data_IF_944292041076
#
_entry.id   IF_944292041076
#
_cell.length_a   1.000
_cell.length_b   1.000
_cell.length_c   1.000
_cell.angle_alpha   90.00
_cell.angle_beta   90.00
_cell.angle_gamma   90.00
#
_symmetry.space_group_name_H-M   'P 1'
#
loop_
_entity.id
_entity.type
_entity.pdbx_description
1 polymer ?
#
# COMPACT_ATOMS: atom_id res chain seq x y z
N UNK A 1 37.13 -0.65 -43.19
CA UNK A 1 35.66 -1.97 -43.09
C UNK A 1 36.77 -2.95 -43.51
N UNK A 2 36.56 -3.54 -41.51
CA UNK A 2 37.54 -5.33 -41.88
C UNK A 2 35.99 -6.24 -42.04
N UNK A 3 36.87 -7.13 -42.84
CA UNK A 3 35.87 -8.31 -43.80
C UNK A 3 35.83 -9.55 -42.64
N UNK A 4 34.39 -9.54 -42.27
CA UNK A 4 34.07 -10.77 -41.34
C UNK A 4 34.02 -12.05 -42.32
N UNK A 5 34.58 -13.06 -41.06
CA UNK A 5 34.64 -14.42 -41.44
C UNK A 5 33.46 -15.12 -41.89
N UNK A 6 33.48 -16.01 -42.77
CA UNK A 6 31.95 -17.04 -42.96
C UNK A 6 31.17 -17.29 -42.03
N UNK A 7 29.97 -17.26 -41.83
CA UNK A 7 28.79 -17.34 -41.12
C UNK A 7 28.66 -18.88 -40.82
N UNK A 8 28.38 -19.24 -38.89
CA UNK A 8 28.18 -20.48 -38.51
C UNK A 8 27.36 -20.95 -38.65
N UNK A 9 26.61 -22.57 -38.91
CA UNK A 9 25.33 -22.81 -38.95
C UNK A 9 24.29 -22.48 -38.30
N UNK A 10 23.28 -22.15 -38.24
CA UNK A 10 22.19 -21.66 -37.26
C UNK A 10 21.76 -20.41 -37.62
N UNK A 11 21.89 -19.46 -38.59
CA UNK A 11 21.67 -17.92 -38.93
C UNK A 11 20.57 -18.13 -39.59
N UNK A 12 19.24 -17.67 -39.47
CA UNK A 12 18.11 -17.56 -40.07
C UNK A 12 17.97 -16.94 -41.74
N UNK A 13 19.26 -16.19 -41.81
CA UNK A 13 19.19 -15.09 -42.86
C UNK A 13 18.53 -15.79 -44.49
N UNK A 14 18.68 -16.99 -44.74
CA UNK A 14 18.42 -17.74 -45.87
C UNK A 14 16.52 -17.73 -46.37
N UNK A 15 15.71 -17.99 -44.88
CA UNK A 15 14.23 -17.91 -45.31
C UNK A 15 13.47 -16.47 -45.35
N UNK A 16 14.50 -15.58 -45.23
CA UNK A 16 13.50 -14.53 -45.01
C UNK A 16 14.05 -13.49 -46.61
N UNK A 17 15.39 -14.11 -47.02
CA UNK A 17 15.35 -13.57 -48.60
C UNK A 17 14.75 -14.43 -49.64
N UNK A 18 14.40 -15.39 -49.51
CA UNK A 18 13.50 -16.46 -50.61
C UNK A 18 12.33 -15.75 -50.68
N UNK A 19 11.60 -14.87 -49.40
CA UNK A 19 9.81 -14.38 -49.69
C UNK A 19 10.20 -13.07 -50.63
N UNK A 20 11.52 -12.26 -50.04
CA UNK A 20 11.29 -11.40 -50.79
C UNK A 20 11.67 -11.57 -52.72
N UNK A 21 12.56 -12.36 -53.01
CA UNK A 21 12.37 -12.90 -54.34
C UNK A 21 11.36 -13.13 -55.13
N UNK A 22 10.64 -14.15 -54.16
CA UNK A 22 9.06 -14.71 -54.75
C UNK A 22 8.68 -13.21 -55.38
N UNK A 23 8.14 -12.49 -54.30
CA UNK A 23 7.72 -11.29 -54.95
C UNK A 23 7.68 -10.12 -56.24
N UNK A 24 9.19 -10.47 -56.47
CA UNK A 24 9.63 -9.55 -57.55
C UNK A 24 9.33 -9.92 -58.98
N UNK A 25 8.65 -11.37 -59.12
CA UNK A 25 8.48 -11.43 -60.26
C UNK A 25 7.04 -12.23 -60.94
N UNK A 26 6.23 -10.71 -61.20
CA UNK A 26 5.12 -10.72 -61.64
C UNK A 26 4.61 -9.32 -61.97
N UNK A 27 4.15 -9.21 -63.36
CA UNK A 27 3.70 -8.03 -64.41
C UNK A 27 5.22 -7.05 -64.71
N UNK A 28 5.31 -7.63 -65.82
CA UNK A 28 5.91 -6.66 -67.24
C UNK A 28 5.01 -6.49 -68.14
N UNK A 29 5.05 -5.03 -68.77
CA UNK A 29 4.49 -5.08 -70.19
C UNK A 29 3.23 -4.60 -70.62
N UNK A 30 2.90 -3.09 -70.70
CA UNK A 30 2.42 -2.26 -72.00
C UNK A 30 3.30 -0.99 -71.76
N UNK A 31 2.51 -0.39 -73.25
CA UNK A 31 3.62 0.90 -73.69
C UNK A 31 3.35 2.10 -73.62
N UNK A 32 3.95 2.99 -73.83
CA UNK A 32 4.06 4.82 -73.35
C UNK A 32 3.05 5.43 -74.19
N UNK A 33 3.19 6.95 -73.27
CA UNK A 33 2.82 7.94 -73.78
C UNK A 33 2.96 9.14 -72.85
N UNK A 34 3.24 10.64 -73.13
CA UNK A 34 3.58 11.54 -72.59
C UNK A 34 2.16 12.34 -71.90
N UNK A 35 2.45 13.69 -71.65
CA UNK A 35 3.00 14.28 -70.01
C UNK A 35 1.61 14.97 -69.32
N UNK A 36 2.38 15.56 -67.82
CA UNK A 36 1.45 16.33 -67.44
C UNK A 36 0.48 16.35 -66.03
N UNK A 37 0.45 16.10 -64.98
CA UNK A 37 -0.32 16.79 -63.90
C UNK A 37 0.05 16.52 -62.52
N UNK A 38 0.25 17.70 -61.64
CA UNK A 38 -0.12 17.48 -60.49
C UNK A 38 -1.72 17.68 -60.02
N UNK A 39 -1.87 16.65 -58.59
CA UNK A 39 -2.27 17.51 -57.51
C UNK A 39 -2.10 17.28 -56.56
N UNK A 40 -1.68 18.05 -55.04
CA UNK A 40 -2.11 17.39 -53.49
C UNK A 40 -3.53 18.10 -53.52
N UNK A 41 -4.40 18.05 -52.10
CA UNK A 41 -3.87 17.07 -51.13
C UNK A 41 -4.86 15.68 -50.92
N UNK A 42 -5.08 14.84 -50.15
CA UNK A 42 -4.91 14.85 -48.37
C UNK A 42 -5.52 15.17 -47.80
N UNK A 43 -6.44 15.73 -47.72
CA UNK A 43 -7.80 15.72 -46.36
C UNK A 43 -9.08 14.80 -46.32
N UNK A 44 -9.53 13.99 -47.46
CA UNK A 44 -11.29 13.63 -47.45
C UNK A 44 -10.76 12.23 -46.77
N UNK A 45 -9.77 11.31 -47.05
CA UNK A 45 -9.50 10.18 -45.85
C UNK A 45 -9.91 10.62 -44.05
N UNK A 46 -9.42 11.48 -43.75
CA UNK A 46 -9.33 11.45 -42.33
C UNK A 46 -11.12 11.73 -42.01
N UNK A 47 -11.79 12.55 -42.83
CA UNK A 47 -13.27 12.15 -42.34
C UNK A 47 -13.97 10.79 -43.18
N UNK A 48 -13.32 10.66 -43.65
CA UNK A 48 -13.96 9.05 -43.91
C UNK A 48 -13.48 8.27 -42.80
N UNK A 49 -12.58 7.84 -42.27
CA UNK A 49 -12.59 7.30 -41.13
C UNK A 49 -12.93 7.82 -40.05
N UNK A 50 -13.26 9.05 -39.69
CA UNK A 50 -14.32 9.58 -38.61
C UNK A 50 -15.96 9.14 -38.84
N UNK A 51 -16.10 9.54 -40.26
CA UNK A 51 -17.68 9.00 -40.21
C UNK A 51 -17.80 6.89 -39.93
N UNK A 52 -16.67 6.46 -40.23
CA UNK A 52 -16.51 4.42 -40.20
C UNK A 52 -16.25 4.74 -38.98
N UNK A 53 -15.77 5.35 -37.73
CA UNK A 53 -15.84 4.96 -36.57
C UNK A 53 -17.31 5.10 -35.94
N UNK A 54 -18.14 5.76 -36.25
CA UNK A 54 -19.41 6.33 -35.95
C UNK A 54 -20.63 6.03 -36.65
N UNK A 55 -20.55 4.62 -37.04
CA UNK A 55 -21.20 3.94 -37.55
C UNK A 55 -21.18 2.48 -37.21
N UNK A 56 -19.69 1.93 -36.33
CA UNK A 56 -19.91 0.78 -35.61
C UNK A 56 -20.77 0.36 -35.31
N UNK A 57 -22.25 0.26 -34.88
CA UNK A 57 -23.33 -0.37 -33.51
C UNK A 57 -22.46 -2.07 -33.06
N UNK A 58 -21.30 -1.40 -32.63
CA UNK A 58 -21.18 -2.52 -30.66
C UNK A 58 -21.37 -2.14 -29.24
N UNK A 59 -22.43 -0.91 -29.68
CA UNK A 59 -22.78 -0.49 -28.41
C UNK A 59 -24.30 -0.12 -28.02
N UNK A 60 -25.15 -1.01 -28.34
CA UNK A 60 -26.53 -0.44 -27.89
C UNK A 60 -27.01 -2.01 -28.20
N UNK A 61 -26.85 -3.02 -27.24
CA UNK A 61 -26.70 -4.61 -27.20
C UNK A 61 -27.32 -5.12 -25.70
N UNK A 62 -27.71 -4.11 -24.91
CA UNK A 62 -28.47 -4.69 -23.54
C UNK A 62 -29.64 -3.63 -23.23
N UNK A 63 -30.67 -3.02 -23.82
CA UNK A 63 -31.67 -3.02 -23.38
C UNK A 63 -33.20 -3.38 -24.04
N UNK A 64 -33.78 -4.31 -23.80
CA UNK A 64 -35.63 -4.66 -23.46
C UNK A 64 -35.48 -6.25 -23.29
N UNK A 65 -35.59 -6.74 -21.89
CA UNK A 65 -36.60 -7.54 -21.69
C UNK A 65 -37.80 -6.78 -20.63
N UNK A 66 -38.37 -6.41 -21.15
CA UNK A 66 -39.62 -5.72 -20.51
C UNK A 66 -40.82 -6.70 -20.15
N UNK A 67 -41.35 -6.97 -19.05
CA UNK A 67 -41.72 -7.90 -18.03
C UNK A 67 -43.07 -7.26 -17.06
N UNK A 68 -44.04 -7.66 -17.84
CA UNK A 68 -45.60 -6.35 -16.59
C UNK A 68 -45.69 -7.07 -15.63
N UNK A 69 -45.69 -6.04 -14.58
CA UNK A 69 -46.37 -6.66 -13.24
C UNK A 69 -47.83 -6.30 -13.22
N UNK A 70 -48.97 -7.60 -13.11
CA UNK A 70 -50.01 -7.26 -12.88
C UNK A 70 -50.47 -6.83 -11.25
N UNK A 71 -51.23 -5.75 -11.39
CA UNK A 71 -51.70 -5.52 -10.27
C UNK A 71 -53.18 -6.23 -9.38
N UNK A 72 -53.32 -6.50 -8.10
CA UNK A 72 -54.72 -6.09 -7.54
C UNK A 72 -54.42 -4.83 -6.46
N UNK A 73 -55.05 -4.14 -6.42
CA UNK A 73 -55.51 -3.09 -4.97
C UNK A 73 -56.15 -3.76 -3.88
N UNK A 74 -56.10 -2.65 -3.26
CA UNK A 74 -55.68 -1.72 -1.54
C UNK A 74 -55.75 -2.70 -0.31
N UNK A 75 -55.08 -2.35 0.74
CA UNK A 75 -55.20 -2.45 2.00
C UNK A 75 -54.25 -1.51 2.64
N UNK A 76 -55.13 -0.17 3.25
CA UNK A 76 -55.22 0.72 4.72
C UNK A 76 -53.47 0.85 5.27
N UNK A 77 -53.38 2.26 5.53
CA UNK A 77 -52.16 2.57 6.53
C UNK A 77 -52.30 2.23 7.66
N UNK A 78 -51.41 2.48 9.20
CA UNK A 78 -51.20 3.80 9.71
C UNK A 78 -49.43 4.16 8.84
N UNK A 79 -49.48 5.55 9.66
CA UNK A 79 -48.40 6.05 9.24
C UNK A 79 -47.24 6.16 10.21
N UNK A 80 -45.50 6.42 10.02
CA UNK A 80 -44.88 7.15 10.55
C UNK A 80 -44.44 8.43 9.53
N UNK A 81 -44.31 9.35 9.98
CA UNK A 81 -43.64 10.86 9.09
C UNK A 81 -41.95 10.27 9.02
N UNK A 82 -41.23 10.86 8.24
CA UNK A 82 -39.73 10.82 8.19
C UNK A 82 -38.87 11.83 9.15
N UNK A 83 -37.79 11.67 10.02
CA UNK A 83 -36.80 12.53 10.55
C UNK A 83 -36.19 12.31 9.70
N UNK A 84 -35.65 13.53 8.90
CA UNK A 84 -34.71 14.25 8.27
C UNK A 84 -33.79 15.11 9.39
N UNK A 85 -32.45 14.72 9.03
CA UNK A 85 -31.85 15.51 10.14
C UNK A 85 -30.17 15.02 10.11
N UNK A 86 -29.36 15.18 9.64
CA UNK A 86 -27.88 15.66 10.21
C UNK A 86 -27.20 14.44 10.79
N UNK A 87 -26.18 13.38 10.06
CA UNK A 87 -24.64 13.60 10.40
C UNK A 87 -24.62 13.32 11.82
N UNK A 88 -25.41 12.35 12.37
CA UNK A 88 -25.15 11.79 13.52
C UNK A 88 -23.57 10.78 13.32
N UNK A 89 -22.48 11.36 14.46
CA UNK A 89 -21.13 10.20 13.64
C UNK A 89 -21.27 9.88 14.83
N UNK A 90 -21.82 7.62 14.85
CA UNK A 90 -22.19 6.92 15.73
C UNK A 90 -21.01 6.88 16.54
N UNK A 91 -21.86 7.20 17.66
CA UNK A 91 -20.21 6.90 18.73
C UNK A 91 -20.06 5.47 19.06
N UNK A 92 -18.58 4.92 19.26
CA UNK A 92 -18.17 3.57 18.61
C UNK A 92 -18.38 2.81 20.04
N UNK A 93 -19.28 1.95 20.12
CA UNK A 93 -19.54 0.76 20.88
C UNK A 93 -19.13 -0.19 20.81
N UNK A 94 -18.01 -0.62 21.62
CA UNK A 94 -16.64 -0.66 21.52
C UNK A 94 -17.18 -2.43 22.12
N UNK A 95 -18.03 -2.68 23.09
CA UNK A 95 -18.54 -3.53 23.33
C UNK A 95 -19.71 -4.40 22.72
N UNK A 96 -20.53 -3.96 22.19
CA UNK A 96 -21.59 -4.21 20.77
C UNK A 96 -20.93 -4.56 19.35
N UNK A 97 -20.66 -3.93 19.04
CA UNK A 97 -19.30 -4.11 17.69
C UNK A 97 -17.62 -4.22 17.37
N UNK A 98 -16.60 -5.21 18.22
CA UNK A 98 -15.48 -4.81 18.70
C UNK A 98 -15.07 -4.81 17.04
N UNK A 99 -15.29 -5.54 15.98
CA UNK A 99 -14.91 -5.12 14.75
C UNK A 99 -15.47 -4.43 13.58
N UNK A 100 -17.04 -3.28 14.27
CA UNK A 100 -17.05 -2.27 13.12
C UNK A 100 -18.02 -3.24 11.79
N UNK A 101 -18.61 -4.11 12.17
CA UNK A 101 -18.84 -5.11 11.15
C UNK A 101 -20.55 -4.14 10.58
N UNK A 102 -20.82 -3.56 11.56
CA UNK A 102 -22.22 -2.13 10.90
C UNK A 102 -21.53 -1.15 10.31
N UNK A 103 -20.71 -0.92 10.05
CA UNK A 103 -19.85 0.61 9.45
C UNK A 103 -19.38 0.10 8.45
N UNK A 104 -18.94 -1.45 8.12
CA UNK A 104 -18.47 -2.05 6.71
C UNK A 104 -19.77 -2.33 6.03
N UNK A 105 -20.42 -2.64 6.77
CA UNK A 105 -21.88 -3.12 5.78
C UNK A 105 -22.42 -1.71 5.49
N UNK A 106 -22.50 -0.79 6.20
CA UNK A 106 -23.29 0.81 5.71
C UNK A 106 -22.17 1.12 4.92
N UNK A 107 -20.73 1.37 4.94
CA UNK A 107 -19.93 1.71 3.64
C UNK A 107 -20.06 1.09 2.48
N UNK A 108 -20.31 -0.20 2.44
CA UNK A 108 -20.98 -1.04 1.33
C UNK A 108 -22.47 -0.37 0.59
N UNK A 109 -22.71 -0.48 1.35
CA UNK A 109 -24.75 -0.15 1.28
C UNK A 109 -24.28 1.50 1.10
N UNK A 110 -23.85 2.57 1.22
CA UNK A 110 -23.23 3.99 1.14
C UNK A 110 -23.10 3.91 -0.42
N UNK A 111 -24.79 4.12 -0.96
CA UNK A 111 -25.22 4.88 -2.70
C UNK A 111 -24.55 6.30 -2.78
N UNK A 112 -22.92 6.30 -3.76
CA UNK A 112 -22.90 7.64 -4.25
C UNK A 112 -23.86 8.49 -4.59
N UNK A 113 -23.89 9.73 -3.59
CA UNK A 113 -24.75 10.84 -4.28
C UNK A 113 -24.45 12.08 -4.57
N UNK A 114 -23.10 12.12 -4.96
CA UNK A 114 -22.35 13.28 -5.59
C UNK A 114 -22.89 13.65 -6.52
N UNK A 115 -22.38 14.81 -7.45
CA UNK A 115 -22.82 15.04 -8.47
C UNK A 115 -21.31 14.90 -9.27
N UNK A 116 -21.92 14.33 -10.95
CA UNK A 116 -20.26 13.61 -12.07
C UNK A 116 -19.48 14.61 -12.09
N UNK A 117 -19.83 15.48 -11.81
CA UNK A 117 -18.61 16.78 -11.83
C UNK A 117 -17.96 17.11 -10.51
N UNK A 118 -16.79 17.10 -10.52
CA UNK A 118 -15.49 17.29 -9.23
C UNK A 118 -15.55 19.17 -9.02
N UNK A 119 -16.14 19.67 -8.38
CA UNK A 119 -15.94 20.84 -7.65
C UNK A 119 -14.74 21.40 -7.68
N UNK A 120 -13.68 20.63 -7.76
CA UNK A 120 -12.04 20.57 -7.72
C UNK A 120 -11.72 20.94 -9.16
N UNK A 121 -11.12 22.51 -9.89
CA UNK A 121 -10.35 22.19 -11.06
C UNK A 121 -8.86 21.38 -11.08
N UNK A 122 -8.59 21.25 -12.10
CA UNK A 122 -7.03 20.81 -12.54
C UNK A 122 -5.93 21.57 -12.42
N UNK A 123 -4.95 21.64 -10.98
CA UNK A 123 -4.08 22.44 -10.72
C UNK A 123 -2.96 22.33 -11.55
N UNK A 124 -1.59 23.20 -11.77
CA UNK A 124 -0.60 23.00 -12.73
C UNK A 124 0.16 22.56 -11.61
N UNK A 125 1.22 21.66 -11.95
CA UNK A 125 2.48 21.79 -10.89
C UNK A 125 3.35 22.71 -10.70
N UNK A 126 3.35 23.01 -9.22
CA UNK A 126 4.29 24.05 -9.09
C UNK A 126 5.59 24.71 -9.42
N UNK A 127 6.22 22.77 -9.68
CA UNK A 127 7.33 23.23 -10.36
C UNK A 127 7.55 21.77 -11.18
N UNK A 128 8.59 21.99 -12.34
CA UNK A 128 9.09 20.93 -13.18
C UNK A 128 10.00 20.16 -12.33
N UNK A 129 10.54 20.90 -11.22
CA UNK A 129 11.58 19.85 -10.77
C UNK A 129 10.92 19.41 -9.66
N UNK A 130 9.80 18.72 -9.27
CA UNK A 130 8.75 18.62 -8.24
C UNK A 130 8.18 16.91 -7.97
N UNK A 131 8.63 16.45 -6.68
CA UNK A 131 8.25 14.91 -6.49
C UNK A 131 6.98 15.18 -5.78
N UNK A 132 5.99 14.67 -6.61
CA UNK A 132 4.54 14.55 -6.37
C UNK A 132 4.06 14.11 -4.95
N UNK A 133 3.81 14.24 -3.91
CA UNK A 133 2.57 13.64 -2.95
C UNK A 133 2.30 12.24 -3.27
N UNK A 134 2.25 11.19 -2.83
CA UNK A 134 2.11 9.87 -3.33
C UNK A 134 3.48 8.82 -4.19
N UNK A 135 4.23 9.67 -4.24
CA UNK A 135 6.04 9.75 -4.62
C UNK A 135 6.03 8.49 -3.38
N UNK A 136 7.34 7.47 -4.03
CA UNK A 136 8.04 6.27 -3.09
C UNK A 136 9.45 6.86 -3.19
N UNK A 137 10.14 6.89 -2.08
CA UNK A 137 11.53 7.06 -1.87
C UNK A 137 11.85 5.39 -1.31
N UNK A 138 12.61 4.31 -1.84
CA UNK A 138 13.41 3.39 -1.58
C UNK A 138 14.18 3.62 -0.87
N UNK A 139 14.37 3.11 0.28
CA UNK A 139 15.90 2.84 1.37
C UNK A 139 15.88 1.69 1.66
N UNK A 140 17.40 1.51 2.66
CA UNK A 140 17.63 0.28 3.65
C UNK A 140 17.98 0.98 4.84
N UNK A 141 18.11 0.69 5.75
CA UNK A 141 18.38 0.91 7.36
C UNK A 141 19.76 0.86 7.33
N UNK A 142 20.68 1.90 7.71
CA UNK A 142 21.99 2.01 8.12
C UNK A 142 22.31 1.70 9.46
N UNK A 143 21.02 2.24 10.22
CA UNK A 143 21.45 1.79 11.59
C UNK A 143 19.94 0.83 12.41
N UNK A 144 20.42 -0.15 13.11
CA UNK A 144 19.12 -1.15 13.52
C UNK A 144 18.59 -0.10 14.75
N UNK A 145 17.35 -0.47 15.12
CA UNK A 145 16.03 0.35 15.92
C UNK A 145 15.64 -0.79 17.27
N UNK A 146 15.70 -0.20 18.32
CA UNK A 146 15.02 -1.39 19.32
C UNK A 146 14.20 -0.73 20.17
N UNK A 147 12.69 -0.59 20.37
CA UNK A 147 11.96 -0.04 20.87
C UNK A 147 12.08 0.04 22.53
N UNK A 148 12.84 -0.73 22.98
CA UNK A 148 12.76 -0.07 24.56
C UNK A 148 13.56 1.06 24.96
N UNK A 149 14.20 1.92 23.96
CA UNK A 149 14.27 3.23 24.48
C UNK A 149 14.32 4.18 22.97
N UNK A 150 13.66 5.30 22.98
CA UNK A 150 13.71 6.11 21.91
C UNK A 150 14.92 6.65 21.47
N UNK A 151 14.71 6.79 19.97
CA UNK A 151 16.49 7.14 19.49
C UNK A 151 16.19 7.71 17.72
N UNK A 152 17.33 8.02 17.29
CA UNK A 152 17.70 8.05 16.15
C UNK A 152 17.74 7.16 15.15
N UNK A 153 17.63 7.19 13.75
CA UNK A 153 17.57 6.18 12.81
C UNK A 153 17.98 6.52 11.52
N UNK A 154 18.64 6.07 10.68
CA UNK A 154 19.08 6.48 9.58
C UNK A 154 19.17 5.47 8.26
N UNK A 155 18.46 5.87 7.35
CA UNK A 155 18.56 5.17 6.28
C UNK A 155 19.36 5.46 5.25
N UNK A 156 19.85 4.64 4.13
CA UNK A 156 19.84 5.31 2.93
C UNK A 156 18.95 5.09 1.70
N UNK A 157 18.83 6.01 0.90
CA UNK A 157 18.35 5.96 -0.52
C UNK A 157 18.95 5.11 -1.12
N UNK A 158 18.13 3.82 -1.69
CA UNK A 158 18.54 2.33 -2.38
C UNK A 158 18.28 2.71 -4.22
N UNK A 159 17.80 3.71 -4.40
CA UNK A 159 16.93 3.85 -5.66
C UNK A 159 17.20 5.33 -6.37
N UNK A 160 17.42 5.86 -7.64
CA UNK A 160 17.34 6.94 -7.76
C UNK A 160 15.78 7.47 -8.02
N UNK A 161 15.37 8.65 -7.60
CA UNK A 161 14.07 8.68 -7.92
C UNK A 161 13.90 10.22 -8.69
N UNK A 162 13.22 10.31 -9.03
CA UNK A 162 13.37 11.68 -10.97
C UNK A 162 11.64 12.29 -10.28
N UNK A 163 11.85 13.43 -11.35
CA UNK A 163 10.60 14.03 -11.36
C UNK A 163 9.39 13.75 -11.31
N UNK A 164 8.44 13.79 -10.86
CA UNK A 164 6.95 12.69 -11.01
C UNK A 164 5.73 13.28 -12.11
N UNK A 165 6.18 14.65 -12.79
CA UNK A 165 5.76 14.92 -14.05
C UNK A 165 6.09 14.08 -15.74
N UNK A 166 7.93 14.25 -15.51
CA UNK A 166 7.96 13.71 -16.61
C UNK A 166 8.77 12.23 -16.58
N UNK A 167 9.50 11.99 -15.29
CA UNK A 167 10.56 11.02 -14.70
C UNK A 167 11.71 10.82 -15.17
N UNK A 168 12.16 12.20 -16.05
CA UNK A 168 13.62 12.44 -16.65
C UNK A 168 14.93 13.55 -15.79
N UNK A 169 14.27 13.96 -14.84
CA UNK A 169 15.04 15.04 -13.82
C UNK A 169 15.49 13.78 -13.03
N UNK A 170 16.79 14.12 -12.48
CA UNK A 170 16.58 13.18 -11.33
C UNK A 170 16.89 14.41 -10.06
N UNK A 171 15.99 13.98 -9.25
CA UNK A 171 15.95 15.18 -7.96
C UNK A 171 16.40 14.62 -6.48
N UNK A 172 16.57 13.12 -6.10
CA UNK A 172 17.20 12.62 -5.34
C UNK A 172 17.92 11.31 -5.89
N UNK A 173 19.33 11.42 -5.49
CA UNK A 173 20.09 10.63 -5.75
C UNK A 173 20.42 9.23 -5.42
N UNK A 174 20.38 7.91 -5.61
CA UNK A 174 20.96 6.41 -4.96
C UNK A 174 22.18 7.20 -4.22
N UNK A 175 22.24 6.85 -2.22
CA UNK A 175 23.18 7.16 -1.57
C UNK A 175 22.83 8.41 -0.56
N UNK A 176 21.99 9.32 -1.04
CA UNK A 176 21.37 10.00 -0.38
C UNK A 176 21.12 9.44 1.01
N UNK A 177 21.28 10.54 2.45
CA UNK A 177 20.48 9.77 3.88
C UNK A 177 19.04 9.99 4.21
N UNK A 178 18.31 9.35 4.48
CA UNK A 178 17.04 9.58 5.32
C UNK A 178 17.55 9.81 6.54
N UNK A 179 17.13 11.01 7.66
CA UNK A 179 17.32 11.02 9.08
C UNK A 179 16.20 11.05 9.65
N UNK A 180 16.30 10.34 10.92
CA UNK A 180 14.77 10.80 11.37
C UNK A 180 15.05 9.71 12.77
N UNK A 181 13.52 9.56 14.06
CA UNK A 181 13.16 8.90 14.98
C UNK A 181 12.10 7.84 15.16
N UNK A 182 12.77 7.52 15.84
CA UNK A 182 11.41 6.27 16.31
C UNK A 182 11.35 6.49 17.92
N UNK A 183 10.17 6.07 18.31
CA UNK A 183 9.61 6.13 19.50
C UNK A 183 9.69 5.07 20.42
N UNK A 184 9.77 4.78 21.66
CA UNK A 184 9.66 3.44 22.54
C UNK A 184 8.54 2.64 22.88
N UNK A 185 7.29 3.94 22.92
CA UNK A 185 6.14 3.41 23.25
C UNK A 185 5.37 2.33 22.27
N UNK A 186 5.33 1.31 22.44
CA UNK A 186 4.73 0.06 21.62
C UNK A 186 3.55 -0.03 22.92
N UNK A 187 2.42 -0.47 22.07
CA UNK A 187 1.37 -0.55 22.84
C UNK A 187 0.85 -2.68 22.61
N UNK A 188 0.57 -2.89 23.74
CA UNK A 188 -0.07 -4.50 23.67
C UNK A 188 -0.19 -4.63 21.89
N UNK A 189 0.60 -5.99 22.12
CA UNK A 189 -0.26 -6.67 20.49
C UNK A 189 0.62 -6.00 19.00
N UNK A 190 0.92 -4.55 19.59
CA UNK A 190 1.50 -3.99 18.61
C UNK A 190 3.17 -4.78 17.83
N UNK A 191 3.25 -4.72 16.96
CA UNK A 191 4.37 -5.60 16.49
C UNK A 191 5.29 -4.59 15.12
N UNK A 192 4.72 -3.31 14.88
CA UNK A 192 5.55 -2.68 14.12
C UNK A 192 5.99 -1.15 14.64
N UNK A 193 7.27 -1.05 14.24
CA UNK A 193 7.87 0.36 14.95
C UNK A 193 7.68 1.34 13.84
N UNK A 194 7.26 1.60 14.81
CA UNK A 194 6.68 3.74 13.94
C UNK A 194 8.53 4.39 14.14
N UNK A 195 8.36 4.66 13.00
CA UNK A 195 9.60 5.52 12.30
C UNK A 195 8.87 6.71 11.72
N UNK A 196 9.40 7.96 11.78
CA UNK A 196 8.99 9.22 11.40
C UNK A 196 10.71 9.93 9.92
N UNK A 197 10.47 10.27 9.72
CA UNK A 197 11.46 10.87 8.53
C UNK A 197 11.75 12.16 8.82
N UNK A 198 12.65 13.02 9.23
CA UNK A 198 12.60 14.74 9.20
C UNK A 198 13.21 15.47 8.43
N UNK A 199 14.07 14.63 7.19
CA UNK A 199 15.55 14.97 6.74
C UNK A 199 15.66 14.18 5.51
N UNK A 200 15.85 14.41 4.53
CA UNK A 200 16.54 14.10 3.85
C UNK A 200 18.02 15.18 3.17
N UNK A 201 19.18 14.34 3.33
CA UNK A 201 20.58 14.79 2.96
C UNK A 201 21.03 14.34 2.06
N UNK A 202 21.50 15.04 1.19
CA UNK A 202 21.89 14.72 -0.52
C UNK A 202 23.56 14.24 -0.04
N UNK A 203 24.04 13.78 -1.49
CA UNK A 203 25.79 13.85 -1.09
C UNK A 203 25.98 14.50 -1.13
N UNK A 204 25.82 15.77 -1.60
CA UNK A 204 26.65 17.25 -1.97
C UNK A 204 26.44 18.06 0.03
N UNK A 205 25.68 17.18 0.74
CA UNK A 205 25.56 18.23 2.20
C UNK A 205 23.92 18.88 2.17
N UNK A 206 23.64 19.31 0.47
CA UNK A 206 22.51 20.10 0.87
C UNK A 206 21.02 19.07 1.25
N UNK A 207 20.55 19.80 2.32
CA UNK A 207 19.08 18.74 2.65
C UNK A 207 17.70 19.48 2.71
N UNK A 208 16.30 18.90 2.96
CA UNK A 208 15.17 18.70 2.83
C UNK A 208 14.69 18.44 3.69
N UNK A 209 13.70 19.64 4.65
CA UNK A 209 13.31 19.19 5.56
C UNK A 209 12.04 18.64 5.46
N UNK A 210 11.24 17.54 6.48
CA UNK A 210 10.43 16.60 6.02
C UNK A 210 9.22 16.84 7.46
N UNK A 211 8.14 16.86 7.11
CA UNK A 211 7.06 16.87 8.15
C UNK A 211 6.83 15.90 8.69
N UNK A 212 7.61 15.15 9.50
CA UNK A 212 7.37 13.52 9.78
C UNK A 212 6.89 12.66 9.21
N UNK A 213 7.28 12.34 7.97
CA UNK A 213 6.70 11.68 7.08
C UNK A 213 7.06 10.04 7.43
N UNK A 214 5.77 9.03 8.11
CA UNK A 214 6.47 7.71 8.50
C UNK A 214 6.81 6.97 7.21
N UNK A 215 7.54 6.34 8.05
CA UNK A 215 8.03 5.02 7.35
C UNK A 215 7.09 3.94 6.92
N UNK A 216 7.07 3.28 5.85
CA UNK A 216 6.50 2.33 5.43
C UNK A 216 7.33 0.49 4.96
N UNK A 217 6.72 -0.11 5.00
CA UNK A 217 7.64 -1.34 4.75
C UNK A 217 7.72 -1.39 2.86
N UNK A 218 8.01 -2.71 2.39
CA UNK A 218 8.40 -2.83 0.97
C UNK A 218 6.67 -3.17 0.63
N UNK A 219 5.10 -3.62 1.16
CA UNK A 219 4.44 -3.61 0.87
C UNK A 219 3.79 -2.41 0.99
N UNK A 220 3.73 -0.91 1.26
CA UNK A 220 3.57 0.01 1.92
C UNK A 220 2.42 0.08 3.10
N UNK A 221 2.37 -0.63 3.55
CA UNK A 221 1.95 -0.41 5.32
C UNK A 221 3.01 0.44 6.04
N UNK A 222 2.44 0.60 6.97
CA UNK A 222 2.81 1.87 7.91
C UNK A 222 3.58 1.25 9.32
N UNK A 223 5.04 1.70 9.63
CA UNK A 223 5.90 1.05 9.74
C UNK A 223 6.93 -0.22 9.32
N UNK A 224 7.73 -0.79 10.26
CA UNK A 224 8.56 -1.46 9.65
C UNK A 224 7.95 -3.16 10.99
N UNK A 225 8.10 -4.11 10.29
CA UNK A 225 8.05 -5.22 11.09
C UNK A 225 9.26 -6.24 10.81
N UNK A 226 10.21 -6.67 12.16
CA UNK A 226 11.19 -7.79 11.87
C UNK A 226 10.98 -8.63 13.09
N UNK A 227 12.03 -8.34 14.27
CA UNK A 227 12.14 -9.33 15.34
C UNK A 227 10.95 -8.74 16.12
N UNK A 228 9.97 -9.61 16.97
CA UNK A 228 9.52 -9.09 17.98
C UNK A 228 9.37 -10.01 19.27
N UNK A 229 9.84 -9.70 20.40
CA UNK A 229 10.10 -10.46 21.41
C UNK A 229 8.76 -10.17 22.66
N UNK A 230 7.14 -10.95 22.52
CA UNK A 230 6.21 -10.51 23.26
C UNK A 230 6.55 -10.67 25.12
N UNK A 231 7.91 -11.48 25.21
CA UNK A 231 8.28 -11.86 26.72
C UNK A 231 7.37 -12.96 27.60
N UNK A 232 6.62 -13.28 26.66
CA UNK A 232 5.42 -14.16 27.30
C UNK A 232 6.26 -15.35 28.39
N UNK A 233 7.25 -15.91 27.72
CA UNK A 233 7.56 -17.09 28.54
C UNK A 233 8.10 -16.13 30.23
N UNK A 234 8.61 -15.29 30.34
CA UNK A 234 8.90 -14.61 31.63
C UNK A 234 7.33 -14.61 32.38
N UNK A 235 6.21 -14.47 31.57
CA UNK A 235 5.01 -14.58 32.22
C UNK A 235 4.75 -15.74 32.48
N UNK A 236 4.72 -16.99 31.65
CA UNK A 236 4.34 -18.26 31.88
C UNK A 236 5.46 -18.88 33.07
N UNK A 237 6.39 -18.41 33.30
CA UNK A 237 7.82 -18.89 34.17
C UNK A 237 6.95 -18.49 35.38
N UNK A 238 6.98 -17.07 35.76
CA UNK A 238 6.19 -16.54 36.81
C UNK A 238 5.01 -17.51 37.00
N UNK A 239 3.98 -17.39 36.20
CA UNK A 239 2.94 -18.29 36.46
C UNK A 239 3.12 -19.86 36.96
N UNK A 240 3.99 -20.40 36.62
CA UNK A 240 3.83 -22.04 37.05
C UNK A 240 4.85 -21.88 38.31
N UNK A 241 5.93 -21.34 38.44
CA UNK A 241 6.20 -20.81 40.10
C UNK A 241 5.24 -20.50 41.01
N UNK A 242 4.45 -19.63 40.56
CA UNK A 242 3.30 -18.91 41.53
C UNK A 242 1.88 -20.39 41.76
N UNK A 243 2.08 -21.17 41.18
CA UNK A 243 0.67 -22.00 40.71
C UNK A 243 1.80 -23.18 41.23
N UNK A 244 2.73 -23.47 41.57
CA UNK A 244 3.39 -24.67 42.30
C UNK A 244 3.53 -24.80 43.81
N UNK A 245 3.82 -23.56 43.82
CA UNK A 245 3.60 -22.51 45.56
C UNK A 245 2.63 -23.01 45.98
N UNK A 246 1.41 -22.78 45.25
CA UNK A 246 0.17 -22.65 45.84
C UNK A 246 -0.26 -23.99 46.17
N UNK A 247 -0.37 -24.98 45.13
CA UNK A 247 -0.48 -26.19 44.82
C UNK A 247 0.52 -27.09 46.53
N UNK A 248 1.83 -26.55 46.34
CA UNK A 248 2.82 -26.98 47.83
C UNK A 248 1.94 -26.76 49.21
N UNK A 249 1.18 -25.36 49.39
CA UNK A 249 0.79 -25.27 50.40
C UNK A 249 -0.13 -26.44 50.78
N UNK A 250 -1.14 -27.40 50.06
CA UNK A 250 -2.47 -27.61 50.02
C UNK A 250 -2.36 -28.89 50.30
N UNK A 251 -0.78 -29.95 49.95
CA UNK A 251 -0.87 -31.23 50.28
C UNK A 251 -0.88 -32.06 51.58
N UNK A 252 -0.95 -30.59 52.55
CA UNK A 252 -0.90 -31.47 53.85
C UNK A 252 -2.73 -31.53 54.88
N UNK A 253 -3.59 -31.58 54.14
CA UNK A 253 -4.68 -31.33 54.55
C UNK A 253 -5.59 -32.53 53.58
N UNK A 254 -5.55 -34.16 54.31
CA UNK A 254 -6.15 -35.14 53.92
C UNK A 254 -7.30 -35.77 55.08
N UNK A 255 -8.46 -35.49 54.90
CA UNK A 255 -9.22 -35.87 55.85
C UNK A 255 -11.04 -35.50 54.79
N UNK A 256 -11.87 -35.99 55.22
CA UNK A 256 -12.95 -36.10 54.49
C UNK A 256 -14.07 -35.17 55.38
N UNK A 257 -14.23 -34.38 54.83
CA UNK A 257 -15.07 -33.33 56.22
C UNK A 257 -15.42 -31.99 54.93
N UNK A 258 -16.45 -31.33 55.38
CA UNK A 258 -16.52 -29.90 54.68
C UNK A 258 -15.30 -28.49 54.73
N UNK A 259 -14.36 -29.03 55.42
CA UNK A 259 -13.48 -28.33 54.86
C UNK A 259 -12.51 -28.97 53.93
N UNK A 260 -12.36 -29.84 53.05
CA UNK A 260 -11.57 -30.59 52.02
C UNK A 260 -12.71 -30.30 50.81
N UNK A 261 -13.88 -30.13 50.95
CA UNK A 261 -14.50 -29.39 50.04
C UNK A 261 -14.61 -27.42 50.57
N UNK A 262 -14.86 -27.25 50.91
CA UNK A 262 -13.78 -25.71 51.28
C UNK A 262 -12.80 -25.38 50.26
N UNK A 263 -11.89 -26.28 51.11
CA UNK A 263 -10.28 -26.01 50.30
C UNK A 263 -10.27 -26.05 49.09
N UNK A 264 -10.98 -27.09 48.33
CA UNK A 264 -11.52 -27.14 47.19
C UNK A 264 -12.18 -25.95 46.23
N UNK A 265 -12.96 -25.54 46.53
CA UNK A 265 -13.58 -24.43 45.92
C UNK A 265 -12.54 -22.99 46.05
N UNK A 266 -11.63 -22.61 47.61
CA UNK A 266 -11.21 -21.54 47.65
C UNK A 266 -10.03 -21.81 47.05
N UNK A 267 -9.08 -22.97 46.95
CA UNK A 267 -8.43 -23.20 45.59
C UNK A 267 -8.49 -22.92 44.12
N UNK A 268 -9.97 -23.59 43.26
CA UNK A 268 -10.17 -23.36 42.62
C UNK A 268 -10.48 -21.74 42.58
N UNK A 269 -11.20 -20.73 43.42
CA UNK A 269 -10.80 -19.41 43.47
C UNK A 269 -9.98 -18.84 43.51
N UNK A 270 -8.90 -19.59 43.95
CA UNK A 270 -7.25 -18.50 43.81
C UNK A 270 -6.52 -18.98 42.86
N UNK A 271 -6.68 -20.36 42.48
CA UNK A 271 -6.25 -20.46 40.79
C UNK A 271 -6.84 -19.45 39.59
N UNK A 272 -8.05 -19.40 39.84
CA UNK A 272 -8.98 -18.19 38.84
C UNK A 272 -8.34 -17.04 39.02
N UNK A 273 -8.24 -16.74 40.28
CA UNK A 273 -8.17 -15.27 40.51
C UNK A 273 -6.38 -15.03 40.07
N UNK A 274 -5.29 -15.71 40.41
CA UNK A 274 -4.35 -16.31 40.12
C UNK A 274 -4.04 -15.86 38.12
N UNK A 275 -5.05 -17.01 37.67
CA UNK A 275 -4.82 -16.88 35.93
C UNK A 275 -5.45 -15.55 35.62
N UNK A 276 -6.44 -14.82 36.16
CA UNK A 276 -6.83 -13.80 35.58
C UNK A 276 -5.68 -12.19 35.93
N UNK A 277 -4.90 -12.43 37.31
CA UNK A 277 -3.80 -11.72 37.76
C UNK A 277 -2.78 -11.81 36.47
N UNK A 278 -2.30 -12.93 35.84
CA UNK A 278 -1.62 -13.28 35.19
C UNK A 278 -1.36 -13.04 33.78
N UNK A 279 -2.82 -13.06 33.89
CA UNK A 279 -3.17 -12.54 31.83
C UNK A 279 -3.47 -11.27 32.44
N UNK A 280 -3.61 -10.08 32.78
CA UNK A 280 -3.60 -8.89 32.94
C UNK A 280 -2.19 -8.51 33.18
N UNK A 281 -1.42 -8.97 34.05
CA UNK A 281 0.22 -8.95 34.03
C UNK A 281 0.52 -9.45 32.75
N UNK A 282 0.35 -9.78 31.77
CA UNK A 282 0.55 -10.56 30.36
C UNK A 282 0.22 -9.31 29.82
N UNK A 283 -0.65 -8.51 29.73
CA UNK A 283 -1.48 -7.53 28.40
C UNK A 283 -0.70 -6.13 28.98
N UNK A 284 -0.28 -6.30 30.03
CA UNK A 284 0.58 -4.90 30.52
C UNK A 284 2.26 -5.27 29.86
N UNK A 285 2.40 -6.22 29.67
CA UNK A 285 4.04 -6.33 29.32
C UNK A 285 4.34 -6.07 27.64
N UNK A 286 4.80 -4.74 27.46
CA UNK A 286 4.89 -4.37 26.11
C UNK A 286 5.88 -4.99 25.44
N UNK A 287 5.95 -5.50 24.54
CA UNK A 287 6.69 -6.15 23.57
C UNK A 287 7.91 -5.49 22.85
N UNK A 288 8.92 -5.89 22.72
CA UNK A 288 9.99 -5.23 22.25
C UNK A 288 10.44 -5.63 20.82
N UNK A 289 10.51 -4.50 19.68
CA UNK A 289 10.00 -4.49 18.28
C UNK A 289 11.63 -4.20 18.21
N UNK A 290 12.59 -5.51 17.21
CA UNK A 290 13.93 -4.72 17.05
C UNK A 290 13.74 -5.65 15.44
N UNK A 291 14.24 -3.61 14.89
CA UNK A 291 14.55 -3.97 13.47
C UNK A 291 15.74 -3.71 13.26
N UNK A 292 16.32 -4.47 12.06
CA UNK A 292 17.90 -4.62 12.00
C UNK A 292 18.54 -4.08 10.98
N UNK A 293 19.84 -3.37 10.84
CA UNK A 293 20.89 -2.91 9.93
C UNK A 293 20.18 -3.56 8.82
N UNK A 294 20.72 -2.97 8.13
CA UNK A 294 19.88 -3.29 6.43
C UNK A 294 18.65 -3.46 5.93
N UNK A 295 17.64 -3.43 7.12
CA UNK A 295 16.54 -3.70 6.42
C UNK A 295 15.85 -2.59 5.52
N UNK A 296 14.88 -3.38 4.74
CA UNK A 296 14.25 -2.35 3.50
C UNK A 296 13.19 -1.76 4.29
N UNK A 297 13.01 -0.83 3.61
CA UNK A 297 12.12 0.51 3.69
C UNK A 297 11.79 1.48 2.97
N UNK A 298 10.06 2.07 2.71
CA UNK A 298 10.07 2.52 1.97
C UNK A 298 9.10 4.54 2.50
N UNK A 299 9.73 5.05 2.08
CA UNK A 299 9.43 6.98 2.28
C UNK A 299 7.96 7.28 1.37
N UNK A 300 7.17 7.35 1.60
CA UNK A 300 5.45 7.73 1.05
C UNK A 300 5.73 8.94 1.13
N UNK A 301 5.95 9.77 -0.25
CA UNK A 301 6.02 11.52 0.10
C UNK A 301 4.22 11.99 0.58
N UNK A 302 4.36 12.71 1.37
CA UNK A 302 3.11 13.26 1.46
C UNK A 302 2.22 14.25 1.82
N UNK A 303 3.49 15.31 0.84
CA UNK A 303 3.69 16.81 0.84
C UNK A 303 4.36 16.82 -0.74
N UNK A 304 4.16 17.94 -1.87
CA UNK A 304 4.73 17.69 -2.83
C UNK A 304 6.12 18.85 -2.64
N UNK A 305 7.22 17.79 -2.68
CA UNK A 305 8.64 18.45 -2.73
C UNK A 305 9.61 19.19 -3.76
N UNK A 306 9.63 20.39 -4.04
CA UNK A 306 10.12 21.27 -4.95
C UNK A 306 11.55 21.15 -4.61
N UNK A 307 12.52 20.43 -5.72
CA UNK A 307 13.96 20.25 -5.03
C UNK A 307 15.06 20.90 -6.46
N UNK A 308 16.22 21.03 -6.29
CA UNK A 308 17.02 21.44 -7.56
C UNK A 308 17.13 20.33 -8.52
N UNK A 309 17.07 20.16 -9.86
CA UNK A 309 17.94 19.07 -10.38
C UNK A 309 19.15 18.66 -9.77
N UNK A 310 19.28 17.56 -9.61
CA UNK A 310 20.87 16.88 -8.83
C UNK A 310 21.56 16.37 -10.35
N UNK A 311 22.72 17.13 -10.35
CA UNK A 311 23.75 17.09 -11.03
C UNK A 311 24.56 16.60 -10.41
N UNK A 312 25.42 15.03 -11.46
CA UNK A 312 26.49 14.46 -10.99
C UNK A 312 28.26 15.30 -11.38
N UNK A 313 28.35 16.25 -10.31
CA UNK A 313 29.82 16.37 -10.74
C UNK A 313 30.90 15.50 -9.92
N UNK A 314 31.26 14.87 -10.97
CA UNK A 314 32.14 13.50 -11.45
C UNK A 314 33.51 14.72 -10.60
N UNK A 315 33.31 14.45 -9.37
CA UNK A 315 35.26 14.89 -8.28
C UNK A 315 36.03 14.40 -9.71
N UNK A 316 36.92 15.11 -10.15
CA UNK A 316 38.17 14.62 -10.80
C UNK A 316 39.52 14.55 -9.41
#
# INVERSE_FOLDING_TARGET
MPKLGPPLPGDLGRAIVEKQGAKAAQVATVLPGEPSAKPQPGTDRAEEETRSARQSGLFFASAKTSATPASPDPAVLPAAAPAGGSGEKLAIDFNADPNAQQRKADFVSAKDSGDDVEPHALTPAASANMLSAGSVIAGSLITGLRSDLPGLVIAQVTQQVFDSATGRTLLIPQGARLFGSYDSLVAFGQRRALIVWQRIVMPDGSSIRLDNVPATDMSGYAGLEDQVDAHTWRVIKGAAISTLLGLGSELTFTGDSDLVQAIRQSTQQSVSRAGDQLVSRSLQVQPTITIRPGAPMRLLVQRDLVLKPWIEEFSR
#
